data_IF_149824891413
#
_entry.id   IF_149824891413
#
_cell.length_a   1.000
_cell.length_b   1.000
_cell.length_c   1.000
_cell.angle_alpha   90.00
_cell.angle_beta   90.00
_cell.angle_gamma   90.00
#
_symmetry.space_group_name_H-M   'P 1'
#
loop_
_entity.id
_entity.type
_entity.pdbx_description
1 polymer ?
#
# COMPACT_ATOMS: atom_id res chain seq x y z
N UNK A 1 -9.44 35.27 24.28
CA UNK A 1 -8.84 33.82 25.05
C UNK A 1 -10.08 33.23 23.94
N UNK A 2 -9.12 32.46 22.45
CA UNK A 2 -9.65 31.55 21.86
C UNK A 2 -10.38 30.20 22.29
N UNK A 3 -11.99 30.32 22.41
CA UNK A 3 -12.15 29.04 23.13
C UNK A 3 -12.24 27.79 22.19
N UNK A 4 -11.58 27.99 21.12
CA UNK A 4 -12.42 26.68 20.14
C UNK A 4 -10.99 26.59 18.78
N UNK A 5 -10.10 26.47 19.52
CA UNK A 5 -8.18 26.03 18.68
C UNK A 5 -8.68 24.42 18.90
N UNK A 6 -9.81 23.97 18.04
CA UNK A 6 -10.11 22.33 17.77
C UNK A 6 -8.98 22.03 16.32
N UNK A 7 -8.05 23.04 15.48
CA UNK A 7 -7.55 22.71 14.67
C UNK A 7 -6.16 22.21 14.84
N UNK A 8 -5.95 20.83 15.53
CA UNK A 8 -4.96 20.29 15.38
C UNK A 8 -5.56 19.09 14.49
N UNK A 9 -5.04 19.06 13.09
CA UNK A 9 -5.47 17.96 12.37
C UNK A 9 -5.09 17.10 12.43
N UNK A 10 -6.10 15.89 13.60
CA UNK A 10 -5.85 14.47 14.19
C UNK A 10 -5.29 13.84 12.97
N UNK A 11 -4.16 13.38 12.42
CA UNK A 11 -3.71 12.20 11.29
C UNK A 11 -3.79 11.11 12.09
N UNK A 12 -4.36 9.90 11.40
CA UNK A 12 -3.18 8.45 12.25
C UNK A 12 -2.81 8.13 11.01
N UNK A 13 -1.67 7.47 11.41
CA UNK A 13 -1.00 6.70 11.34
C UNK A 13 -1.26 5.14 10.93
N UNK A 14 -1.24 4.24 9.54
CA UNK A 14 -1.61 2.74 9.91
C UNK A 14 -0.17 2.13 9.35
N UNK A 15 0.02 0.91 9.96
CA UNK A 15 0.86 0.03 9.21
C UNK A 15 0.07 -0.99 8.20
N UNK A 16 0.25 -1.08 7.12
CA UNK A 16 -0.37 -1.84 6.18
C UNK A 16 0.15 -3.11 6.00
N UNK A 17 0.22 -4.38 5.97
CA UNK A 17 0.79 -5.92 5.13
C UNK A 17 0.97 -5.98 3.63
N UNK A 18 1.37 -5.80 3.21
CA UNK A 18 1.54 -5.89 1.37
C UNK A 18 1.72 -7.54 1.43
N UNK A 19 0.93 -7.93 0.41
CA UNK A 19 1.11 -9.18 -0.68
C UNK A 19 1.79 -8.91 -1.45
N UNK A 20 2.88 -9.44 -1.72
CA UNK A 20 3.75 -9.63 -3.19
C UNK A 20 3.10 -10.66 -4.03
N UNK A 21 1.92 -11.46 -3.95
CA UNK A 21 1.42 -12.44 -4.86
C UNK A 21 0.30 -11.07 -5.65
N UNK A 22 -0.42 -10.41 -4.93
CA UNK A 22 -1.55 -9.33 -4.74
C UNK A 22 -1.30 -8.06 -5.74
N UNK A 23 -2.37 -7.24 -6.17
CA UNK A 23 -1.70 -5.89 -6.52
C UNK A 23 -1.56 -4.82 -5.46
N UNK A 24 -1.25 -3.85 -5.50
CA UNK A 24 -1.80 -2.53 -4.66
C UNK A 24 -2.72 -1.96 -4.93
N UNK A 25 -3.37 -1.54 -3.39
CA UNK A 25 -4.99 -1.21 -3.40
C UNK A 25 -4.65 0.58 -3.43
N UNK A 26 -5.50 0.68 -4.26
CA UNK A 26 -5.66 2.41 -4.43
C UNK A 26 -6.42 2.82 -2.62
N UNK A 27 -7.41 2.05 -2.75
CA UNK A 27 -8.54 2.50 -1.67
C UNK A 27 -8.67 1.51 -0.45
N UNK A 28 -9.00 1.77 0.32
CA UNK A 28 -8.84 0.85 1.78
C UNK A 28 -10.49 1.42 2.55
N UNK A 29 -11.03 0.25 3.04
CA UNK A 29 -12.55 0.91 3.83
C UNK A 29 -11.72 0.11 5.30
N UNK A 30 -11.78 1.75 5.82
CA UNK A 30 -11.77 1.81 7.63
C UNK A 30 -13.09 1.87 8.67
N UNK A 31 -13.27 1.21 9.16
CA UNK A 31 -14.30 0.99 10.22
C UNK A 31 -13.93 1.78 11.13
N UNK A 32 -14.91 3.53 11.38
CA UNK A 32 -14.18 4.53 12.65
C UNK A 32 -15.25 3.56 13.78
N UNK A 33 -15.00 3.76 14.62
CA UNK A 33 -16.42 3.43 16.15
C UNK A 33 -16.32 5.04 16.21
N UNK A 34 -18.15 4.98 16.31
CA UNK A 34 -18.83 6.05 16.90
C UNK A 34 -18.13 6.92 18.55
N UNK A 35 -17.62 7.80 18.35
CA UNK A 35 -17.17 8.71 19.84
C UNK A 35 -18.20 8.62 21.00
N UNK A 36 -19.71 9.36 20.42
CA UNK A 36 -20.74 8.97 20.98
C UNK A 36 -21.80 8.40 21.42
N UNK A 37 -21.57 7.67 21.00
CA UNK A 37 -22.86 5.78 20.64
C UNK A 37 -22.56 4.62 20.53
N UNK A 38 -23.46 3.62 20.23
CA UNK A 38 -23.27 2.85 19.60
C UNK A 38 -22.96 2.90 17.88
N UNK A 39 -22.02 1.76 17.84
CA UNK A 39 -21.80 1.16 16.41
C UNK A 39 -20.26 1.83 15.53
N UNK A 40 -20.32 1.80 14.47
CA UNK A 40 -19.33 2.12 13.43
C UNK A 40 -19.58 2.91 12.43
N UNK A 41 -19.05 3.60 11.68
CA UNK A 41 -18.87 4.85 10.63
C UNK A 41 -17.83 3.41 9.50
N UNK A 42 -18.39 3.52 8.40
CA UNK A 42 -17.01 2.85 7.23
C UNK A 42 -16.87 4.16 6.49
N UNK A 43 -15.67 4.20 5.97
CA UNK A 43 -15.38 5.45 5.38
C UNK A 43 -13.64 5.05 4.52
N UNK A 44 -14.20 5.21 3.03
CA UNK A 44 -13.21 4.57 1.68
C UNK A 44 -12.18 5.59 1.80
N UNK A 45 -11.30 5.23 2.16
CA UNK A 45 -9.95 6.09 1.95
C UNK A 45 -9.00 5.94 0.86
N UNK A 46 -8.43 6.75 0.08
CA UNK A 46 -7.60 6.62 -0.82
C UNK A 46 -5.99 6.25 -0.60
N UNK A 47 -5.40 5.65 -0.85
CA UNK A 47 -3.64 5.06 -0.52
C UNK A 47 -3.07 5.81 -1.58
N UNK A 48 -1.76 6.73 -0.81
CA UNK A 48 -0.72 7.04 -1.97
C UNK A 48 0.79 6.50 -1.25
N UNK A 49 1.12 5.85 -1.91
CA UNK A 49 2.44 5.06 -1.88
C UNK A 49 3.37 6.21 -1.97
N UNK A 50 4.42 6.28 -1.17
CA UNK A 50 5.18 7.44 -1.43
C UNK A 50 6.43 6.64 -2.42
N UNK A 51 6.33 5.35 -2.40
CA UNK A 51 7.59 4.65 -3.41
C UNK A 51 6.80 3.25 -3.92
N UNK A 52 6.68 3.55 -4.94
CA UNK A 52 6.03 2.26 -5.95
C UNK A 52 7.30 1.07 -6.34
N UNK A 53 7.44 0.50 -5.29
CA UNK A 53 8.95 -0.51 -6.38
C UNK A 53 8.55 -1.13 -7.17
N UNK A 54 9.72 -2.16 -8.24
CA UNK A 54 9.27 -2.79 -9.28
C UNK A 54 8.42 -4.77 -8.61
N UNK A 55 7.58 -5.05 -9.01
CA UNK A 55 7.49 -5.98 -8.49
C UNK A 55 7.84 -7.53 -9.63
N UNK A 56 8.40 -8.22 -9.39
CA UNK A 56 8.71 -9.00 -10.83
C UNK A 56 7.48 -10.36 -10.25
N UNK A 57 6.94 -10.33 -11.99
CA UNK A 57 5.96 -11.39 -12.17
C UNK A 57 6.60 -12.64 -12.18
N UNK A 58 7.77 -13.11 -11.98
CA UNK A 58 8.03 -14.47 -11.98
C UNK A 58 8.14 -14.92 -10.59
N UNK A 59 8.69 -14.16 -9.68
CA UNK A 59 9.33 -14.61 -8.13
C UNK A 59 8.38 -13.65 -7.16
N UNK A 60 7.71 -12.93 -7.62
CA UNK A 60 6.33 -12.53 -6.97
C UNK A 60 6.73 -11.53 -5.41
N UNK A 61 8.40 -10.83 -5.45
CA UNK A 61 9.33 -10.52 -4.93
C UNK A 61 9.50 -8.55 -5.72
N UNK A 62 9.35 -7.73 -4.73
CA UNK A 62 9.98 -6.43 -4.95
C UNK A 62 11.24 -6.37 -4.75
N UNK A 63 11.01 -5.05 -5.54
CA UNK A 63 12.46 -4.41 -5.62
C UNK A 63 13.65 -5.15 -7.00
N UNK A 64 12.64 -6.08 -7.71
CA UNK A 64 13.17 -6.39 -9.65
C UNK A 64 12.18 -6.26 -10.45
N UNK A 65 12.71 -6.73 -11.08
CA UNK A 65 11.68 -7.27 -13.01
C UNK A 65 12.33 -7.72 -13.18
N UNK A 66 11.35 -8.87 -13.88
CA UNK A 66 11.64 -10.50 -14.38
C UNK A 66 13.00 -10.38 -15.26
N UNK A 67 13.58 -9.53 -15.74
CA UNK A 67 14.93 -8.82 -16.39
C UNK A 67 15.70 -9.40 -15.71
N UNK A 68 15.88 -9.06 -14.36
CA UNK A 68 16.73 -9.07 -13.01
C UNK A 68 16.44 -10.45 -12.60
N UNK A 69 15.19 -11.06 -12.75
CA UNK A 69 15.01 -12.01 -11.60
C UNK A 69 16.10 -13.14 -11.18
N UNK A 70 16.44 -13.48 -10.58
CA UNK A 70 17.78 -14.35 -10.07
C UNK A 70 16.82 -15.69 -10.04
N UNK A 71 15.51 -16.21 -10.42
CA UNK A 71 15.27 -17.26 -10.52
C UNK A 71 14.82 -17.26 -12.32
N UNK A 72 15.29 -16.34 -12.77
CA UNK A 72 14.73 -16.13 -14.49
C UNK A 72 15.99 -17.12 -15.16
N UNK A 73 15.50 -17.94 -16.00
CA UNK A 73 16.40 -19.18 -16.67
C UNK A 73 17.67 -17.74 -17.58
N UNK A 74 18.66 -18.20 -18.18
CA UNK A 74 19.77 -17.84 -18.14
C UNK A 74 19.19 -17.38 -19.86
N UNK A 75 19.61 -15.92 -19.96
CA UNK A 75 19.27 -15.54 -21.20
C UNK A 75 19.90 -16.24 -22.47
N UNK A 76 19.46 -17.41 -23.24
CA UNK A 76 19.91 -17.70 -24.17
C UNK A 76 20.80 -16.18 -25.29
N UNK A 77 22.08 -16.34 -25.44
CA UNK A 77 22.64 -15.50 -26.21
C UNK A 77 22.38 -16.05 -27.62
N UNK A 78 21.92 -15.52 -28.82
CA UNK A 78 21.64 -16.30 -29.86
C UNK A 78 23.49 -16.23 -30.64
N UNK A 79 23.99 -17.32 -31.19
CA UNK A 79 25.12 -17.87 -31.51
C UNK A 79 25.21 -17.06 -32.97
N UNK A 80 25.65 -15.68 -33.21
CA UNK A 80 25.92 -15.46 -34.26
C UNK A 80 27.05 -15.93 -35.42
#
# INVERSE_FOLDING_TARGET
MCLESWDISSYVRAFIEINATNEFRDTLVVIVPNLKGTGYTKHTIRVEYEWDPPRCSKCLAYCHLLEECPKAPPKRVPNS
#
